data_IF_447565304417
#
_entry.id   IF_447565304417
#
_cell.length_a   1.000
_cell.length_b   1.000
_cell.length_c   1.000
_cell.angle_alpha   90.00
_cell.angle_beta   90.00
_cell.angle_gamma   90.00
#
_symmetry.space_group_name_H-M   'P 1'
#
loop_
_entity.id
_entity.type
_entity.pdbx_description
1 polymer ?
#
# COMPACT_ATOMS: atom_id res chain seq x y z
N UNK A 1 16.72 -23.05 1.20
CA UNK A 1 17.47 -22.87 0.28
C UNK A 1 17.33 -22.83 -1.11
N UNK A 2 17.81 -21.53 -1.55
CA UNK A 2 17.65 -21.18 -2.37
C UNK A 2 18.40 -21.00 -3.85
N UNK A 3 18.23 -21.51 -4.98
CA UNK A 3 19.07 -21.88 -6.28
C UNK A 3 19.56 -20.36 -6.31
N UNK A 4 21.07 -20.90 -6.72
CA UNK A 4 22.22 -19.34 -7.09
C UNK A 4 21.06 -19.05 -8.76
N UNK A 5 20.76 -17.46 -8.43
CA UNK A 5 20.18 -16.89 -9.91
C UNK A 5 18.79 -16.86 -9.38
N UNK A 6 17.86 -17.66 -8.12
CA UNK A 6 17.13 -17.16 -8.24
C UNK A 6 16.46 -15.96 -7.70
N UNK A 7 15.64 -15.16 -8.27
CA UNK A 7 15.05 -13.95 -7.65
C UNK A 7 13.98 -14.67 -6.23
N UNK A 8 14.67 -14.37 -5.08
CA UNK A 8 13.87 -14.53 -3.57
C UNK A 8 12.95 -13.19 -3.31
N UNK A 9 11.19 -13.65 -2.87
CA UNK A 9 10.62 -12.71 -2.18
C UNK A 9 10.62 -12.80 -0.52
N UNK A 10 11.69 -11.50 0.03
CA UNK A 10 11.92 -11.87 1.17
C UNK A 10 10.72 -10.98 1.72
N UNK A 11 10.21 -10.16 1.37
CA UNK A 11 8.88 -9.85 2.28
C UNK A 11 8.18 -8.15 1.27
N UNK A 12 7.44 -7.49 1.89
CA UNK A 12 6.76 -6.45 1.43
C UNK A 12 6.24 -5.85 2.79
N UNK A 13 5.87 -4.34 1.98
CA UNK A 13 5.08 -3.67 3.32
C UNK A 13 3.21 -3.24 2.53
N UNK A 14 2.24 -3.98 3.51
CA UNK A 14 1.01 -3.37 3.09
C UNK A 14 0.71 -2.63 4.12
N UNK A 15 0.24 -1.25 3.88
CA UNK A 15 -0.20 -0.32 4.19
C UNK A 15 -2.14 0.31 3.68
N UNK A 16 -2.78 0.49 4.66
CA UNK A 16 -4.02 0.68 4.19
C UNK A 16 -4.62 2.08 5.29
N UNK A 17 -4.74 3.33 4.15
CA UNK A 17 -4.82 3.87 5.15
C UNK A 17 -6.66 4.36 4.89
N UNK A 18 -7.59 4.34 5.68
CA UNK A 18 -9.00 4.80 5.39
C UNK A 18 -9.62 6.17 6.07
N UNK A 19 -9.28 7.04 5.39
CA UNK A 19 -10.00 8.23 5.68
C UNK A 19 -11.76 9.08 5.25
N UNK A 20 -12.26 8.60 6.48
CA UNK A 20 -13.55 9.38 6.30
C UNK A 20 -14.01 10.99 7.06
N UNK A 21 -14.84 11.92 6.11
CA UNK A 21 -14.42 12.87 6.33
C UNK A 21 -16.11 13.40 6.18
N UNK A 22 -16.85 14.28 6.83
CA UNK A 22 -18.08 14.09 6.57
C UNK A 22 -18.19 16.10 6.83
N UNK A 23 -18.32 16.65 5.98
CA UNK A 23 -18.53 17.94 6.02
C UNK A 23 -20.13 18.17 5.51
N UNK A 24 -20.84 19.31 7.06
CA UNK A 24 -22.02 19.47 6.88
C UNK A 24 -22.82 20.92 7.25
N UNK A 25 -23.84 21.00 6.68
CA UNK A 25 -24.17 22.19 7.00
C UNK A 25 -24.78 22.12 8.59
N UNK A 26 -24.28 23.28 9.53
CA UNK A 26 -24.76 23.28 10.88
C UNK A 26 -26.76 23.33 11.10
N UNK A 27 -27.48 22.42 11.83
CA UNK A 27 -28.77 22.36 11.90
C UNK A 27 -29.66 21.66 10.80
N UNK A 28 -29.40 22.08 8.96
CA UNK A 28 -29.98 21.22 8.22
C UNK A 28 -29.35 19.92 8.10
N UNK A 29 -28.16 19.87 8.26
CA UNK A 29 -27.54 18.37 7.74
C UNK A 29 -28.08 17.62 8.77
N UNK A 30 -28.46 17.46 9.88
CA UNK A 30 -29.25 16.65 10.62
C UNK A 30 -30.99 16.31 10.63
N UNK A 31 -31.49 16.98 9.79
CA UNK A 31 -32.69 16.99 9.70
C UNK A 31 -32.72 15.53 9.28
N UNK A 32 -34.14 14.57 9.78
CA UNK A 32 -34.18 13.59 9.41
C UNK A 32 -35.26 13.66 8.11
N UNK A 33 -34.90 12.26 7.33
CA UNK A 33 -35.39 12.56 5.87
C UNK A 33 -34.17 13.18 4.86
N UNK A 34 -34.23 14.56 5.03
CA UNK A 34 -33.61 15.22 4.10
C UNK A 34 -32.01 16.15 4.26
N UNK A 35 -31.43 15.93 5.68
CA UNK A 35 -30.43 16.05 5.86
C UNK A 35 -29.30 15.69 4.95
N UNK A 36 -29.54 14.60 4.14
CA UNK A 36 -28.35 13.52 3.28
C UNK A 36 -28.04 14.95 2.20
N UNK A 37 -28.77 16.05 1.75
CA UNK A 37 -28.41 16.96 0.80
C UNK A 37 -27.97 17.83 1.42
N UNK A 38 -27.98 18.45 2.50
CA UNK A 38 -27.11 19.41 2.80
C UNK A 38 -25.81 18.76 3.54
N UNK A 39 -25.08 17.52 3.23
CA UNK A 39 -24.17 16.94 3.77
C UNK A 39 -23.49 16.76 2.69
N UNK A 40 -21.81 16.59 3.01
CA UNK A 40 -20.98 16.07 1.78
C UNK A 40 -19.88 14.83 2.49
N UNK A 41 -20.48 13.55 2.55
CA UNK A 41 -19.60 12.22 3.11
C UNK A 41 -18.13 12.34 1.81
N UNK A 42 -16.67 12.36 1.98
CA UNK A 42 -15.93 11.96 0.92
C UNK A 42 -15.64 11.22 2.40
N UNK A 43 -14.81 9.87 1.23
CA UNK A 43 -14.59 8.88 1.88
C UNK A 43 -13.30 8.44 0.98
N UNK A 44 -12.50 8.45 1.92
CA UNK A 44 -11.03 8.23 1.25
C UNK A 44 -10.41 7.15 1.35
N UNK A 45 -9.64 5.99 0.26
CA UNK A 45 -9.15 4.60 0.28
C UNK A 45 -8.22 4.50 -0.10
N UNK A 46 -6.69 4.48 0.88
CA UNK A 46 -5.52 4.85 -0.07
C UNK A 46 -4.84 3.59 0.65
N UNK A 47 -4.76 2.60 -0.51
CA UNK A 47 -3.81 1.43 -0.76
C UNK A 47 -1.99 1.34 -1.18
N UNK A 48 -1.29 1.13 -0.34
CA UNK A 48 0.10 0.93 -0.61
C UNK A 48 0.56 -0.21 -0.66
N UNK A 49 1.19 -0.85 -1.65
CA UNK A 49 1.53 -2.40 -1.45
C UNK A 49 3.40 -2.08 -2.30
N UNK A 50 4.17 -2.33 -1.20
CA UNK A 50 5.83 -2.15 -1.47
C UNK A 50 5.91 -4.09 -1.38
N UNK A 51 6.69 -4.72 -2.54
CA UNK A 51 7.40 -5.56 -2.63
C UNK A 51 8.82 -5.46 -2.42
N UNK A 52 9.66 -6.68 -1.81
CA UNK A 52 11.26 -6.08 -1.77
C UNK A 52 11.79 -7.65 -2.45
N UNK A 53 12.08 -7.35 -3.54
CA UNK A 53 13.16 -8.51 -4.61
C UNK A 53 14.46 -8.78 -4.24
N UNK A 54 15.35 -9.75 -3.75
CA UNK A 54 16.76 -9.69 -4.01
C UNK A 54 17.00 -11.27 -4.82
N UNK A 55 18.13 -10.59 -5.31
CA UNK A 55 19.01 -11.80 -6.81
C UNK A 55 19.71 -12.05 -6.52
N UNK A 56 20.31 -12.63 -5.59
CA UNK A 56 21.74 -13.27 -5.81
C UNK A 56 22.47 -13.24 -6.95
N UNK A 57 23.86 -12.72 -7.01
CA UNK A 57 24.69 -12.96 -8.16
C UNK A 57 26.00 -13.74 -7.54
N UNK A 58 26.39 -14.85 -7.94
CA UNK A 58 27.66 -15.77 -7.77
C UNK A 58 28.59 -15.95 -8.82
N UNK A 59 29.43 -14.60 -8.17
CA UNK A 59 30.76 -14.68 -9.11
C UNK A 59 32.03 -15.39 -8.81
N UNK A 60 31.92 -16.88 -9.69
CA UNK A 60 33.31 -17.38 -9.65
C UNK A 60 34.68 -16.84 -9.77
N UNK A 61 35.28 -16.28 -8.96
CA UNK A 61 36.97 -16.15 -9.12
C UNK A 61 37.31 -17.18 -10.06
N UNK A 62 37.53 -17.03 -11.68
CA UNK A 62 38.80 -17.51 -11.84
C UNK A 62 39.89 -17.64 -11.70
N UNK A 63 40.15 -17.91 -10.38
CA UNK A 63 42.12 -17.80 -10.09
C UNK A 63 42.26 -18.68 -11.19
N UNK A 64 42.95 -18.01 -12.24
CA UNK A 64 43.85 -19.01 -13.44
C UNK A 64 45.18 -18.84 -12.61
N UNK A 65 45.25 -20.14 -12.27
CA UNK A 65 46.71 -20.38 -11.34
C UNK A 65 47.40 -21.08 -12.89
N UNK A 66 47.87 -20.14 -13.58
CA UNK A 66 49.02 -20.67 -14.77
C UNK A 66 50.50 -19.91 -14.31
#
# INVERSE_FOLDING_TARGET
LVQNGGTVVIGGIYSQTESDSTTKIPVLGDIPYVGFLFRQNAKTDNKSELLIFISPRIIKSSVSLR
#
